data_IF_335549354844
#
_entry.id   IF_335549354844
#
_cell.length_a   1.000
_cell.length_b   1.000
_cell.length_c   1.000
_cell.angle_alpha   90.00
_cell.angle_beta   90.00
_cell.angle_gamma   90.00
#
_symmetry.space_group_name_H-M   'P 1'
#
loop_
_entity.id
_entity.type
_entity.pdbx_description
1 polymer ?
#
# COMPACT_ATOMS: atom_id res chain seq x y z
N UNK A 1 3.25 -33.69 29.66
CA UNK A 1 4.01 -33.73 31.31
C UNK A 1 5.45 -34.17 31.44
N UNK A 2 6.19 -34.61 30.45
CA UNK A 2 7.35 -34.36 30.52
C UNK A 2 8.15 -33.03 30.06
N UNK A 3 7.78 -32.17 29.73
CA UNK A 3 8.01 -30.88 29.64
C UNK A 3 8.14 -30.09 31.32
N UNK A 4 6.86 -30.08 31.86
CA UNK A 4 6.91 -30.15 33.02
C UNK A 4 7.76 -30.69 34.31
N UNK A 5 8.17 -32.16 34.23
CA UNK A 5 9.19 -32.55 34.81
C UNK A 5 10.70 -31.66 34.50
N UNK A 6 10.64 -31.56 33.46
CA UNK A 6 11.85 -30.46 32.60
C UNK A 6 11.93 -29.39 33.13
N UNK A 7 10.83 -28.84 33.36
CA UNK A 7 11.45 -27.69 33.82
C UNK A 7 11.33 -27.34 35.23
N UNK A 8 10.59 -28.63 36.27
CA UNK A 8 11.20 -28.75 37.65
C UNK A 8 12.48 -29.51 37.78
N UNK A 9 12.97 -30.16 36.93
CA UNK A 9 14.78 -30.02 37.04
C UNK A 9 15.47 -28.54 37.27
N UNK A 10 15.01 -28.28 35.91
CA UNK A 10 15.64 -27.00 36.05
C UNK A 10 15.58 -25.95 36.54
N UNK A 11 14.39 -25.81 37.61
CA UNK A 11 13.63 -24.80 38.76
C UNK A 11 14.86 -25.40 39.98
N UNK A 12 15.66 -26.48 40.13
CA UNK A 12 16.47 -26.67 41.21
C UNK A 12 17.93 -25.84 41.04
N UNK A 13 17.73 -25.33 39.92
CA UNK A 13 19.36 -24.57 39.75
C UNK A 13 19.10 -23.12 39.92
N UNK A 14 17.95 -22.93 39.93
CA UNK A 14 17.65 -21.30 40.08
C UNK A 14 17.05 -21.04 41.23
N UNK A 15 17.38 -19.81 41.61
CA UNK A 15 16.26 -18.96 42.68
C UNK A 15 14.69 -19.41 41.98
N UNK A 16 14.03 -19.29 42.72
CA UNK A 16 12.38 -19.50 42.18
C UNK A 16 11.74 -17.92 41.68
N UNK A 17 12.28 -16.79 42.41
CA UNK A 17 12.45 -15.52 42.43
C UNK A 17 13.27 -15.36 41.05
N UNK A 18 14.09 -15.56 40.63
CA UNK A 18 14.97 -15.44 39.13
C UNK A 18 13.73 -15.95 38.22
N UNK A 19 13.58 -16.86 38.46
CA UNK A 19 13.05 -18.26 37.56
C UNK A 19 11.70 -17.27 36.93
N UNK A 20 10.80 -16.86 37.82
CA UNK A 20 9.57 -15.69 38.19
C UNK A 20 9.51 -14.11 37.66
N UNK A 21 10.83 -13.54 38.12
CA UNK A 21 11.27 -12.53 37.08
C UNK A 21 11.54 -12.73 35.78
N UNK A 22 12.18 -13.72 34.99
CA UNK A 22 12.25 -14.11 33.46
C UNK A 22 11.57 -14.06 32.63
N UNK A 23 9.87 -14.84 33.83
CA UNK A 23 9.17 -15.11 32.94
C UNK A 23 8.27 -13.80 32.99
N UNK A 24 8.24 -13.41 33.75
CA UNK A 24 7.29 -12.04 34.18
C UNK A 24 7.90 -10.71 32.93
N UNK A 25 9.31 -10.57 32.44
CA UNK A 25 9.86 -9.76 32.01
C UNK A 25 9.88 -10.21 30.63
N UNK A 26 10.05 -11.62 30.34
CA UNK A 26 9.69 -12.25 28.78
C UNK A 26 8.24 -11.97 28.37
N UNK A 27 7.15 -12.03 29.30
CA UNK A 27 5.85 -11.88 29.03
C UNK A 27 5.86 -10.52 28.54
N UNK A 28 5.96 -9.55 29.58
CA UNK A 28 6.11 -8.25 28.72
C UNK A 28 6.71 -7.75 27.97
N UNK A 29 7.48 -8.34 27.50
CA UNK A 29 8.47 -8.12 26.51
C UNK A 29 7.73 -8.80 24.91
N UNK A 30 7.11 -9.82 25.09
CA UNK A 30 6.39 -10.12 24.26
C UNK A 30 5.21 -9.40 24.36
N UNK A 31 4.33 -9.07 24.93
CA UNK A 31 3.10 -8.17 25.03
C UNK A 31 3.47 -7.05 24.43
N UNK A 32 4.21 -6.75 24.46
CA UNK A 32 4.95 -4.89 24.09
C UNK A 32 5.16 -4.88 22.68
N UNK A 33 5.75 -6.57 22.08
CA UNK A 33 6.17 -6.83 20.98
C UNK A 33 5.24 -6.47 19.81
N UNK A 34 3.64 -7.77 20.44
CA UNK A 34 2.28 -7.79 20.03
C UNK A 34 1.59 -6.79 19.51
N UNK A 35 1.68 -5.47 20.81
CA UNK A 35 1.39 -4.71 20.78
C UNK A 35 1.88 -3.34 19.59
N UNK A 36 3.04 -3.72 19.23
CA UNK A 36 3.91 -2.82 18.39
C UNK A 36 3.88 -3.37 17.31
N UNK A 37 3.41 -4.61 16.53
CA UNK A 37 3.30 -5.29 15.42
C UNK A 37 1.53 -4.96 15.30
N UNK A 38 1.26 -5.47 16.20
CA UNK A 38 -0.76 -4.45 15.94
C UNK A 38 -0.45 -3.62 15.74
N UNK A 39 0.17 -2.27 16.34
CA UNK A 39 0.03 -1.20 15.70
C UNK A 39 0.45 -0.45 14.47
N UNK A 40 1.90 -1.21 13.84
CA UNK A 40 2.03 -1.00 12.63
C UNK A 40 0.97 -1.64 11.39
N UNK A 41 0.83 -3.18 11.66
CA UNK A 41 -0.29 -3.41 11.21
C UNK A 41 -1.05 -2.86 11.07
N UNK A 42 -1.89 -1.93 11.60
CA UNK A 42 -3.26 -1.12 11.48
C UNK A 42 -2.37 -0.08 10.47
N UNK A 43 -1.90 0.76 10.90
CA UNK A 43 -1.61 1.59 9.90
C UNK A 43 -1.12 1.18 8.74
N UNK A 44 -0.24 0.11 8.15
CA UNK A 44 -0.23 -0.57 6.59
C UNK A 44 -1.44 -0.82 6.39
N UNK A 45 -2.40 -0.99 7.10
CA UNK A 45 -4.03 -1.40 6.22
C UNK A 45 -4.31 -0.05 6.20
N UNK A 46 -4.20 0.90 6.77
CA UNK A 46 -4.07 2.33 6.11
C UNK A 46 -3.46 2.68 5.05
N UNK A 47 -2.74 2.87 5.18
CA UNK A 47 -1.99 2.76 4.09
C UNK A 47 -2.07 2.48 2.85
N UNK A 48 -2.45 1.33 2.97
CA UNK A 48 -2.71 0.32 1.43
C UNK A 48 -4.16 0.92 1.32
N UNK A 49 -4.98 0.98 2.21
CA UNK A 49 -6.76 1.65 1.73
C UNK A 49 -6.58 2.39 0.88
N UNK A 50 -5.59 3.78 1.19
CA UNK A 50 -5.21 4.83 0.84
C UNK A 50 -4.91 4.70 -0.64
N UNK A 51 -3.31 3.71 -0.73
CA UNK A 51 -3.02 3.93 -1.85
C UNK A 51 -4.35 3.06 -2.66
N UNK A 52 -4.57 1.91 -2.39
CA UNK A 52 -6.15 1.42 -3.52
C UNK A 52 -6.60 2.67 -3.87
N UNK A 53 -7.63 3.57 -3.22
CA UNK A 53 -8.00 5.04 -3.10
C UNK A 53 -7.22 5.42 -4.13
N UNK A 54 -5.83 5.90 -4.46
CA UNK A 54 -5.63 6.62 -4.99
C UNK A 54 -4.89 6.11 -6.30
N UNK A 55 -4.75 5.00 -6.17
CA UNK A 55 -4.67 4.23 -7.63
C UNK A 55 -5.87 3.87 -8.36
N UNK A 56 -6.65 3.93 -8.09
CA UNK A 56 -8.03 3.91 -8.90
C UNK A 56 -8.34 5.12 -9.10
N UNK A 57 -8.26 6.43 -8.15
CA UNK A 57 -8.42 7.25 -8.99
C UNK A 57 -7.52 7.95 -9.98
N UNK A 58 -6.00 7.82 -10.27
CA UNK A 58 -5.38 7.84 -10.74
C UNK A 58 -5.52 7.27 -12.28
N UNK A 59 -6.04 5.87 -12.14
CA UNK A 59 -6.69 5.06 -13.30
C UNK A 59 -7.59 5.52 -14.04
N UNK A 60 -8.55 6.61 -13.22
CA UNK A 60 -9.85 7.01 -13.48
C UNK A 60 -9.31 8.36 -14.61
N UNK A 61 -8.46 9.08 -13.37
CA UNK A 61 -7.56 10.39 -14.70
C UNK A 61 -6.88 10.14 -16.00
N UNK A 62 -6.01 9.26 -15.81
CA UNK A 62 -5.66 8.40 -17.22
C UNK A 62 -6.55 8.28 -18.02
N UNK A 63 -7.50 7.48 -17.81
CA UNK A 63 -8.66 7.19 -19.03
C UNK A 63 -9.26 8.40 -19.23
N UNK A 64 -9.63 8.92 -18.32
CA UNK A 64 -10.29 10.64 -18.90
C UNK A 64 -9.12 11.51 -20.26
N UNK A 65 -7.45 11.48 -19.23
CA UNK A 65 -6.67 12.33 -20.27
C UNK A 65 -6.41 11.56 -21.73
N UNK A 66 -6.26 10.14 -21.40
CA UNK A 66 -6.22 9.11 -22.78
C UNK A 66 -7.81 9.44 -24.10
N UNK A 67 -8.88 9.72 -23.06
CA UNK A 67 -10.21 10.10 -24.05
C UNK A 67 -9.80 11.73 -24.35
N UNK A 68 -9.54 12.55 -23.46
CA UNK A 68 -9.08 13.85 -24.06
C UNK A 68 -8.14 13.86 -25.36
N UNK A 69 -7.24 13.42 -25.14
CA UNK A 69 -5.97 13.52 -26.19
C UNK A 69 -6.05 13.07 -27.55
N UNK A 70 -7.20 11.81 -27.50
CA UNK A 70 -7.95 10.82 -28.87
C UNK A 70 -8.70 12.50 -29.59
N UNK A 71 -9.50 12.72 -28.96
CA UNK A 71 -10.66 13.74 -29.06
C UNK A 71 -10.02 15.05 -30.04
N UNK A 72 -8.39 15.66 -28.99
CA UNK A 72 -7.87 16.66 -29.57
C UNK A 72 -7.18 16.19 -30.57
N UNK A 73 -6.52 14.86 -30.90
CA UNK A 73 -6.20 14.40 -32.34
C UNK A 73 -6.98 14.61 -33.29
N UNK A 74 -8.06 14.09 -32.97
CA UNK A 74 -9.23 13.72 -34.28
C UNK A 74 -9.51 15.64 -34.61
N UNK A 75 -9.66 16.17 -33.26
CA UNK A 75 -10.18 17.57 -33.96
C UNK A 75 -8.85 18.57 -34.69
N UNK A 76 -7.89 18.15 -34.23
CA UNK A 76 -6.78 18.97 -34.77
C UNK A 76 -6.62 18.21 -36.21
N UNK A 77 -6.43 16.87 -36.65
CA UNK A 77 -6.99 16.52 -38.07
C UNK A 77 -8.02 16.84 -38.46
N UNK A 78 -8.94 17.35 -38.37
CA UNK A 78 -10.38 17.66 -38.70
C UNK A 78 -9.57 18.84 -39.15
N UNK A 79 -8.84 20.18 -38.56
CA UNK A 79 -8.96 21.39 -39.16
C UNK A 79 -7.70 21.20 -40.07
N UNK A 80 -6.46 20.33 -39.97
CA UNK A 80 -5.91 20.05 -40.91
C UNK A 80 -6.16 20.35 -42.15
N UNK A 81 -7.09 19.01 -42.18
CA UNK A 81 -8.13 18.94 -43.96
C UNK A 81 -8.75 20.19 -44.41
N UNK A 82 -9.39 21.24 -43.06
CA UNK A 82 -10.27 22.29 -43.40
C UNK A 82 -9.27 23.16 -44.10
N UNK A 83 -7.98 23.29 -43.40
CA UNK A 83 -6.94 23.79 -43.73
C UNK A 83 -6.81 23.77 -45.01
N UNK A 84 -6.28 22.46 -45.44
CA UNK A 84 -5.94 22.16 -47.20
C UNK A 84 -7.11 22.31 -47.68
N UNK A 85 -8.18 22.02 -47.46
CA UNK A 85 -8.59 22.43 -48.60
C UNK A 85 -9.29 24.04 -48.72
N UNK A 86 -9.42 24.92 -47.63
CA UNK A 86 -9.32 26.06 -47.91
C UNK A 86 -8.26 26.67 -48.55
N UNK A 87 -6.95 25.89 -48.39
CA UNK A 87 -6.28 26.72 -49.50
C UNK A 87 -6.08 26.26 -50.74
N UNK A 88 -6.15 24.82 -51.18
CA UNK A 88 -7.11 24.66 -52.67
C UNK A 88 -8.32 25.50 -53.15
N UNK A 89 -9.17 25.48 -52.60
CA UNK A 89 -10.04 26.92 -53.03
C UNK A 89 -9.58 27.98 -53.01
N UNK A 90 -8.94 28.77 -52.60
CA UNK A 90 -8.05 29.48 -52.81
C UNK A 90 -7.53 29.91 -53.74
N UNK A 91 -6.55 28.47 -53.79
CA UNK A 91 -5.76 28.32 -54.97
C UNK A 91 -6.47 28.75 -56.28
N UNK A 92 -7.60 27.84 -56.70
CA UNK A 92 -8.47 27.74 -57.54
C UNK A 92 -9.39 29.44 -57.80
N UNK A 93 -9.00 30.12 -57.37
CA UNK A 93 -9.78 31.41 -57.19
C UNK A 93 -8.45 32.55 -58.14
#
# INVERSE_FOLDING_TARGET
>A
MSDFSRFRSAFNGFSRTDVVNYIEETSAAHQKAIEQLEGEKQQLMQENDHLLGENARLTTELADLKAAQEKLKEEDSALSQQIVTLSQEASEL
#
